data_IF_458048863749
#
_entry.id   IF_458048863749
#
_cell.length_a   1.000
_cell.length_b   1.000
_cell.length_c   1.000
_cell.angle_alpha   90.00
_cell.angle_beta   90.00
_cell.angle_gamma   90.00
#
_symmetry.space_group_name_H-M   'P 1'
#
loop_
_entity.id
_entity.type
_entity.pdbx_description
1 polymer ?
#
# COMPACT_ATOMS: atom_id res chain seq x y z
N UNK A 1 -22.03 -22.19 -45.83
CA UNK A 1 -21.34 -20.83 -45.77
C UNK A 1 -22.01 -20.77 -44.25
N UNK A 2 -23.19 -20.61 -44.06
CA UNK A 2 -23.85 -20.46 -42.99
C UNK A 2 -23.01 -20.70 -41.68
N UNK A 3 -22.85 -21.92 -41.33
CA UNK A 3 -22.05 -22.58 -40.31
C UNK A 3 -20.56 -22.29 -40.13
N UNK A 4 -19.72 -21.82 -41.10
CA UNK A 4 -18.61 -20.65 -41.07
C UNK A 4 -18.32 -19.52 -40.90
N UNK A 5 -19.42 -18.79 -41.11
CA UNK A 5 -20.27 -17.62 -40.69
C UNK A 5 -20.00 -18.00 -39.04
N UNK A 6 -20.84 -18.22 -38.25
CA UNK A 6 -21.27 -18.74 -36.68
C UNK A 6 -20.09 -19.10 -36.10
N UNK A 7 -18.73 -19.78 -37.08
CA UNK A 7 -17.78 -19.88 -36.14
C UNK A 7 -16.95 -19.33 -35.97
N UNK A 8 -16.60 -18.46 -37.16
CA UNK A 8 -15.73 -16.97 -37.30
C UNK A 8 -16.55 -15.88 -36.11
N UNK A 9 -17.95 -16.02 -36.10
CA UNK A 9 -18.58 -14.79 -35.17
C UNK A 9 -18.31 -15.27 -33.55
N UNK A 10 -18.33 -16.34 -33.37
CA UNK A 10 -17.81 -16.97 -32.04
C UNK A 10 -16.06 -16.71 -31.64
N UNK A 11 -15.84 -17.24 -32.51
CA UNK A 11 -14.39 -17.14 -31.90
C UNK A 11 -13.69 -15.59 -32.05
N UNK A 12 -14.34 -14.67 -32.92
CA UNK A 12 -14.50 -13.32 -32.65
C UNK A 12 -14.73 -12.86 -30.97
N UNK A 13 -15.71 -13.24 -30.70
CA UNK A 13 -16.78 -12.92 -29.39
C UNK A 13 -15.28 -13.65 -28.60
N UNK A 14 -15.08 -14.90 -28.36
CA UNK A 14 -14.37 -15.45 -27.35
C UNK A 14 -12.73 -14.51 -27.55
N UNK A 15 -12.11 -13.78 -28.68
CA UNK A 15 -11.54 -13.14 -28.76
C UNK A 15 -11.09 -11.81 -28.30
N UNK A 16 -12.59 -11.03 -28.24
CA UNK A 16 -12.84 -9.90 -27.49
C UNK A 16 -13.00 -10.06 -26.12
N UNK A 17 -13.91 -11.59 -25.61
CA UNK A 17 -13.94 -11.95 -24.19
C UNK A 17 -12.39 -11.90 -23.57
N UNK A 18 -11.54 -11.92 -24.33
CA UNK A 18 -10.05 -12.60 -23.83
C UNK A 18 -9.15 -11.15 -23.84
N UNK A 19 -9.46 -10.68 -23.62
CA UNK A 19 -8.81 -8.93 -23.47
C UNK A 19 -7.87 -9.00 -22.31
N UNK A 20 -6.93 -8.65 -21.59
CA UNK A 20 -6.54 -8.38 -20.30
C UNK A 20 -7.08 -7.78 -19.57
N UNK A 21 -7.57 -8.01 -18.52
CA UNK A 21 -8.21 -7.31 -17.45
C UNK A 21 -6.95 -6.41 -17.06
N UNK A 22 -6.54 -5.38 -17.30
CA UNK A 22 -5.23 -4.82 -17.21
C UNK A 22 -5.34 -4.30 -15.36
N UNK A 23 -4.67 -5.40 -14.76
CA UNK A 23 -5.30 -4.94 -13.04
C UNK A 23 -4.79 -3.88 -12.39
N UNK A 24 -5.53 -2.82 -12.28
CA UNK A 24 -5.91 -1.35 -12.21
C UNK A 24 -4.91 -1.60 -11.11
N UNK A 25 -4.03 -0.26 -10.59
CA UNK A 25 -3.22 -0.06 -9.40
C UNK A 25 -4.17 -0.32 -8.25
N UNK A 26 -3.55 -1.10 -7.17
CA UNK A 26 -4.07 -1.36 -6.03
C UNK A 26 -3.40 -1.21 -5.07
N UNK A 27 -3.49 -0.22 -3.68
CA UNK A 27 -2.99 -0.17 -2.95
C UNK A 27 -3.59 -0.69 -1.84
N UNK A 28 -2.45 -1.10 -0.89
CA UNK A 28 -3.10 -2.11 0.46
C UNK A 28 -2.47 -1.49 1.72
N UNK A 29 -3.12 -1.51 2.68
CA UNK A 29 -2.58 -0.74 3.95
C UNK A 29 -2.40 -1.82 5.00
N UNK A 30 -1.14 -1.71 5.85
CA UNK A 30 -0.65 -2.88 6.45
C UNK A 30 -0.03 -1.97 7.96
N UNK A 31 -0.31 -3.07 9.38
CA UNK A 31 0.39 -2.72 10.78
C UNK A 31 1.24 -4.54 10.58
N UNK A 32 1.82 -4.17 11.37
CA UNK A 32 2.95 -4.97 12.49
C UNK A 32 3.36 -4.76 13.58
N UNK A 33 2.96 -5.11 14.67
CA UNK A 33 2.79 -5.15 16.10
C UNK A 33 3.24 -6.16 16.89
N UNK A 34 4.13 -7.14 16.48
CA UNK A 34 4.49 -8.16 16.97
C UNK A 34 6.20 -8.51 17.35
N UNK A 35 6.92 -9.07 18.46
CA UNK A 35 8.07 -9.92 17.99
C UNK A 35 9.39 -8.86 18.49
N UNK A 36 9.46 -7.80 19.85
CA UNK A 36 10.57 -7.01 20.15
C UNK A 36 10.81 -6.22 18.64
N UNK A 37 10.69 -6.19 17.58
CA UNK A 37 10.37 -5.23 16.84
C UNK A 37 9.27 -3.63 16.77
N UNK A 38 9.98 -2.43 16.76
CA UNK A 38 8.80 -1.16 16.71
C UNK A 38 7.82 -1.65 15.78
N UNK A 39 6.96 -1.42 16.43
CA UNK A 39 5.64 -1.32 16.14
C UNK A 39 5.21 -0.71 14.57
N UNK A 40 4.83 -0.60 13.02
CA UNK A 40 5.03 -0.57 11.99
C UNK A 40 3.50 -0.04 11.19
N UNK A 41 3.42 1.03 10.57
CA UNK A 41 2.52 0.82 9.09
C UNK A 41 3.14 1.02 8.53
N UNK A 42 2.73 0.93 7.11
CA UNK A 42 2.92 0.46 5.90
C UNK A 42 2.41 -0.17 4.86
N UNK A 43 2.39 0.05 3.85
CA UNK A 43 2.01 -0.03 2.61
C UNK A 43 2.09 -0.84 1.48
N UNK A 44 1.54 -1.35 0.58
CA UNK A 44 2.11 -1.78 -0.50
C UNK A 44 1.49 -1.37 -1.78
N UNK A 45 1.87 -1.03 -3.34
CA UNK A 45 1.40 -1.05 -4.52
C UNK A 45 1.54 -1.97 -5.50
N UNK A 46 0.67 -2.42 -6.12
CA UNK A 46 0.46 -3.00 -7.17
C UNK A 46 0.01 -3.14 -8.36
N UNK A 47 0.38 -3.51 -9.89
CA UNK A 47 -0.76 -3.42 -10.72
C UNK A 47 -0.14 -2.41 -12.09
N UNK A 48 -0.69 -2.47 -12.98
CA UNK A 48 -0.34 -1.19 -14.38
C UNK A 48 -1.47 -0.29 -14.16
N UNK A 49 -0.86 1.17 -14.44
CA UNK A 49 -1.53 2.38 -14.49
C UNK A 49 -2.45 2.43 -15.80
N UNK A 50 -3.45 3.17 -15.82
CA UNK A 50 -4.28 2.40 -16.40
C UNK A 50 -3.83 3.48 -17.61
N UNK A 51 -2.76 4.47 -17.94
CA UNK A 51 -2.11 4.95 -18.89
C UNK A 51 -1.25 4.18 -19.27
N UNK A 52 -1.00 2.69 -18.82
CA UNK A 52 0.08 2.00 -19.44
C UNK A 52 1.38 2.28 -18.63
N UNK A 53 2.39 1.63 -18.73
CA UNK A 53 3.41 1.78 -18.69
C UNK A 53 3.96 0.57 -17.94
N UNK A 54 5.41 0.56 -16.95
CA UNK A 54 5.75 -0.61 -16.30
C UNK A 54 4.70 -1.14 -15.05
N UNK A 55 4.70 -2.28 -14.49
CA UNK A 55 3.73 -2.78 -13.37
C UNK A 55 4.14 -1.82 -12.20
N UNK A 56 3.29 -1.44 -11.45
CA UNK A 56 4.07 -0.96 -10.15
C UNK A 56 4.14 -2.70 -8.84
N UNK A 57 5.05 -2.41 -8.41
CA UNK A 57 5.49 -3.60 -7.34
C UNK A 57 6.15 -2.81 -6.23
N UNK A 58 5.62 -2.05 -5.37
CA UNK A 58 6.37 -1.22 -4.28
C UNK A 58 5.57 -1.66 -2.94
N UNK A 59 6.41 -1.51 -2.03
CA UNK A 59 6.58 -1.40 -0.94
C UNK A 59 6.95 -0.33 0.56
N UNK A 60 6.02 0.54 0.94
CA UNK A 60 6.65 1.85 1.45
C UNK A 60 6.64 1.75 3.04
N UNK A 61 7.18 1.82 3.85
CA UNK A 61 7.29 2.55 5.32
C UNK A 61 8.34 3.23 5.25
N UNK A 62 7.96 4.07 6.52
CA UNK A 62 8.91 5.60 6.79
C UNK A 62 9.54 5.13 8.22
N UNK A 63 10.61 4.75 8.45
CA UNK A 63 11.12 4.42 9.66
C UNK A 63 12.68 5.20 10.14
N UNK A 64 12.99 5.04 11.40
CA UNK A 64 14.15 5.96 11.62
C UNK A 64 15.67 5.28 11.24
N UNK A 65 16.42 5.39 10.61
CA UNK A 65 17.86 4.67 9.93
C UNK A 65 18.13 4.30 11.34
N UNK A 66 18.65 4.49 11.93
CA UNK A 66 19.26 3.91 13.19
C UNK A 66 17.80 3.81 14.41
N UNK A 67 17.83 3.22 15.07
CA UNK A 67 16.74 3.13 16.26
C UNK A 67 17.61 3.58 17.74
N UNK A 68 17.26 4.98 18.09
CA UNK A 68 17.75 5.49 19.31
C UNK A 68 16.46 6.16 20.32
N UNK A 69 17.00 5.92 21.69
CA UNK A 69 16.19 6.81 22.42
C UNK A 69 15.72 8.30 21.95
N UNK A 70 17.17 8.93 20.82
CA UNK A 70 16.62 10.31 20.77
C UNK A 70 15.47 10.39 19.62
N UNK A 71 15.02 9.48 19.09
CA UNK A 71 13.46 9.60 18.37
C UNK A 71 11.98 10.10 19.26
N UNK A 72 12.82 9.61 20.44
CA UNK A 72 11.59 10.41 21.69
C UNK A 72 11.19 11.25 21.80
N UNK A 73 12.43 12.21 21.92
CA UNK A 73 12.41 13.56 22.20
C UNK A 73 12.93 14.71 20.97
N UNK A 74 13.48 13.78 20.01
CA UNK A 74 13.93 15.14 18.82
C UNK A 74 13.68 14.37 17.57
N UNK A 75 14.87 14.77 16.56
CA UNK A 75 14.33 14.46 14.66
C UNK A 75 15.80 13.53 15.06
N UNK A 76 15.49 12.27 13.97
CA UNK A 76 16.41 11.97 13.80
C UNK A 76 16.04 11.51 11.74
N UNK A 77 17.50 10.80 11.42
CA UNK A 77 17.55 10.64 9.84
C UNK A 77 16.51 9.43 9.87
N UNK A 78 15.81 10.12 9.01
CA UNK A 78 15.07 8.51 8.68
C UNK A 78 14.75 7.63 7.20
N UNK A 79 13.97 7.07 6.85
CA UNK A 79 14.00 5.99 5.86
C UNK A 79 12.90 6.62 5.06
N UNK A 80 12.75 6.02 3.79
CA UNK A 80 11.61 5.49 3.40
C UNK A 80 12.49 3.48 2.94
N UNK A 81 11.33 3.12 3.48
CA UNK A 81 11.99 1.37 3.41
C UNK A 81 11.31 0.22 2.60
N UNK A 82 12.14 -0.17 1.52
CA UNK A 82 11.19 -1.32 0.65
C UNK A 82 10.88 -2.72 2.08
N UNK A 83 9.99 -3.07 2.29
CA UNK A 83 9.10 -4.34 3.36
C UNK A 83 9.18 -5.54 2.10
N UNK A 84 10.11 -6.30 2.99
CA UNK A 84 10.46 -7.47 1.73
C UNK A 84 8.93 -8.27 2.10
N UNK A 85 9.03 -9.65 1.08
CA UNK A 85 7.58 -10.22 0.97
C UNK A 85 7.45 -11.00 2.56
N UNK A 86 8.63 -11.78 3.39
CA UNK A 86 8.86 -12.22 4.85
C UNK A 86 8.11 -11.39 5.73
N UNK A 87 8.31 -9.74 5.65
CA UNK A 87 7.99 -8.85 6.62
C UNK A 87 5.73 -8.77 6.26
N UNK A 88 5.76 -8.40 5.05
CA UNK A 88 4.14 -9.00 4.92
C UNK A 88 3.53 -10.06 5.42
N UNK A 89 4.16 -11.30 4.94
CA UNK A 89 3.77 -12.37 5.56
C UNK A 89 2.99 -12.54 7.57
N UNK A 90 4.24 -11.79 7.90
CA UNK A 90 4.03 -11.17 9.35
C UNK A 90 2.61 -10.11 9.70
N UNK A 91 2.98 -9.16 8.79
CA UNK A 91 2.24 -8.06 8.66
C UNK A 91 0.76 -8.37 8.89
N UNK A 92 -0.14 -7.51 9.32
CA UNK A 92 -1.67 -7.49 9.15
C UNK A 92 -2.13 -6.56 7.83
N UNK A 93 -2.64 -6.86 7.07
CA UNK A 93 -3.16 -6.17 5.90
C UNK A 93 -4.60 -6.23 6.24
N UNK A 94 -4.98 -4.62 6.53
CA UNK A 94 -6.28 -4.23 7.19
C UNK A 94 -7.06 -4.19 5.76
N UNK A 95 -6.45 -3.15 5.09
CA UNK A 95 -7.85 -3.07 3.85
C UNK A 95 -7.25 -2.27 2.20
N UNK A 96 -7.76 -2.96 1.31
CA UNK A 96 -7.11 -2.36 -0.17
C UNK A 96 -7.86 -1.85 -0.54
N UNK A 97 -7.95 -0.53 -1.81
CA UNK A 97 -8.64 -0.12 -2.62
C UNK A 97 -7.85 0.13 -3.72
N UNK A 98 -8.50 0.18 -5.32
CA UNK A 98 -8.14 0.93 -6.37
C UNK A 98 -7.95 2.45 -6.26
N UNK A 99 -6.93 2.42 -7.12
CA UNK A 99 -6.51 3.67 -6.74
C UNK A 99 -6.27 4.48 -8.79
N UNK A 100 -6.78 5.52 -8.71
CA UNK A 100 -6.53 6.24 -9.87
C UNK A 100 -5.21 6.45 -10.34
N UNK A 101 -4.89 6.93 -11.43
CA UNK A 101 -3.50 7.39 -12.14
C UNK A 101 -2.96 8.19 -11.60
N UNK A 102 -3.34 9.30 -11.23
CA UNK A 102 -3.35 11.14 -10.43
C UNK A 102 -3.20 10.16 -9.18
N UNK A 103 -3.73 9.89 -8.15
CA UNK A 103 -3.71 9.17 -6.87
C UNK A 103 -2.68 8.77 -6.43
N UNK A 104 -2.22 7.27 -7.31
CA UNK A 104 -0.82 6.72 -8.03
C UNK A 104 0.16 7.59 -7.92
N UNK A 105 0.55 8.75 -8.75
CA UNK A 105 1.85 9.42 -8.81
C UNK A 105 1.81 10.39 -7.95
N UNK A 106 0.97 10.53 -6.95
CA UNK A 106 0.68 11.48 -5.53
C UNK A 106 1.14 10.71 -4.82
N UNK A 107 0.85 8.90 -4.56
CA UNK A 107 1.46 8.04 -3.64
C UNK A 107 2.72 7.53 -3.72
N UNK A 108 3.04 8.03 -5.01
CA UNK A 108 4.39 7.79 -5.60
C UNK A 108 5.42 9.08 -5.27
N UNK A 109 4.76 9.80 -5.90
CA UNK A 109 5.70 11.50 -5.00
C UNK A 109 5.99 11.55 -3.23
N UNK A 110 5.13 10.99 -2.79
CA UNK A 110 5.07 10.74 -1.02
C UNK A 110 6.10 10.43 -0.87
N UNK A 111 6.92 9.06 -1.43
CA UNK A 111 7.72 8.08 -1.23
C UNK A 111 9.49 9.26 -1.56
N UNK A 112 8.84 9.65 -2.45
CA UNK A 112 10.29 10.39 -2.73
C UNK A 112 10.34 12.21 -1.53
N UNK A 113 9.28 12.51 -1.41
CA UNK A 113 9.45 13.47 -0.60
C UNK A 113 9.82 13.36 0.65
N UNK A 114 9.49 12.31 0.85
CA UNK A 114 9.93 11.26 2.45
C UNK A 114 11.09 10.81 2.02
N UNK A 115 11.55 10.16 1.64
CA UNK A 115 13.10 9.85 0.82
C UNK A 115 14.25 10.39 1.12
N UNK A 116 15.18 9.81 0.45
CA UNK A 116 16.44 10.43 1.05
C UNK A 116 17.07 11.89 0.16
N UNK A 117 15.98 11.74 -0.77
CA UNK A 117 16.08 12.98 -1.91
C UNK A 117 14.92 14.05 -1.58
N UNK A 118 14.58 14.11 -0.51
CA UNK A 118 13.39 14.68 0.12
C UNK A 118 13.91 14.85 1.69
N UNK A 119 12.42 15.61 2.25
CA UNK A 119 12.30 15.60 3.79
C UNK A 119 12.36 14.34 4.19
N UNK A 120 13.81 13.59 4.84
CA UNK A 120 13.79 12.15 5.77
C UNK A 120 13.93 12.60 6.85
N UNK A 121 13.55 13.37 7.42
CA UNK A 121 13.70 13.82 9.13
C UNK A 121 12.86 12.65 9.29
N UNK A 122 12.95 11.84 10.73
CA UNK A 122 12.17 10.78 11.74
C UNK A 122 12.05 11.71 13.21
N UNK A 123 10.94 11.31 13.53
CA UNK A 123 10.40 11.90 14.86
C UNK A 123 9.24 10.76 15.22
N UNK A 124 9.19 10.08 16.40
CA UNK A 124 8.38 9.56 16.69
C UNK A 124 6.83 10.41 17.35
N UNK A 125 7.00 11.47 17.09
CA UNK A 125 5.86 12.45 17.70
C UNK A 125 5.37 12.97 16.65
N UNK A 126 5.81 13.32 15.75
CA UNK A 126 5.56 14.36 14.79
C UNK A 126 5.26 13.93 13.25
N UNK A 127 6.89 12.85 13.04
CA UNK A 127 7.10 12.25 11.76
C UNK A 127 7.14 11.28 11.82
N UNK A 128 6.42 10.05 11.79
CA UNK A 128 6.63 8.64 11.74
C UNK A 128 5.99 8.01 10.96
N UNK A 129 5.73 6.67 10.88
CA UNK A 129 5.33 5.48 10.10
C UNK A 129 3.68 6.11 10.15
N UNK A 130 3.36 6.10 11.13
CA UNK A 130 1.72 6.52 11.66
C UNK A 130 1.25 7.35 10.61
N UNK A 131 2.11 8.69 10.48
CA UNK A 131 2.27 10.16 9.71
C UNK A 131 2.18 9.74 7.76
N UNK A 132 3.37 8.91 8.15
CA UNK A 132 3.25 8.41 6.55
C UNK A 132 2.36 8.32 5.91
N UNK A 133 2.09 7.00 6.26
CA UNK A 133 0.97 6.37 5.79
C UNK A 133 -0.55 6.80 6.02
N UNK A 134 -0.66 7.74 7.19
CA UNK A 134 -2.00 8.71 7.35
C UNK A 134 -1.72 9.75 5.79
N UNK A 135 -0.64 10.34 5.47
CA UNK A 135 -0.88 10.95 4.22
C UNK A 135 -0.94 10.55 2.68
N UNK A 136 -0.23 8.77 2.76
CA UNK A 136 -0.36 7.89 1.65
C UNK A 136 -2.12 8.09 1.81
N UNK A 137 -2.78 7.89 2.84
CA UNK A 137 -4.63 7.56 2.86
C UNK A 137 -5.28 8.66 2.02
N UNK A 138 -4.83 9.72 2.60
CA UNK A 138 -5.15 11.03 1.88
C UNK A 138 -4.78 11.21 0.80
N UNK A 139 -3.50 10.98 0.03
CA UNK A 139 -3.50 10.80 -1.77
C UNK A 139 -4.15 10.03 -2.44
N UNK A 140 -4.81 8.74 -1.76
CA UNK A 140 -5.52 8.05 -1.80
C UNK A 140 -6.47 7.94 -2.55
N UNK A 141 -7.60 9.40 -1.47
CA UNK A 141 -8.77 9.69 -1.58
C UNK A 141 -9.54 9.58 -0.50
N UNK A 142 -8.74 9.13 0.75
CA UNK A 142 -9.84 8.42 1.81
C UNK A 142 -9.92 9.56 2.84
N UNK A 143 -10.87 9.52 3.91
CA UNK A 143 -10.94 10.52 4.13
C UNK A 143 -9.81 10.10 5.82
N UNK A 144 -9.53 10.88 6.41
CA UNK A 144 -8.20 10.82 7.31
C UNK A 144 -8.21 11.77 8.64
N UNK A 145 -8.00 11.33 9.72
CA UNK A 145 -8.17 11.70 11.30
C UNK A 145 -7.06 11.28 11.94
N UNK A 146 -6.14 12.53 12.28
CA UNK A 146 -5.07 11.79 13.10
C UNK A 146 -5.58 12.16 14.29
N UNK A 147 -6.15 11.15 14.90
CA UNK A 147 -6.39 11.02 16.72
C UNK A 147 -4.95 11.06 17.13
N UNK A 148 -4.74 11.87 17.98
CA UNK A 148 -3.54 12.40 18.57
C UNK A 148 -2.72 11.52 19.69
N UNK A 149 -3.58 10.32 19.99
CA UNK A 149 -3.84 9.25 20.65
C UNK A 149 -3.41 7.71 19.96
N UNK A 150 -3.71 7.81 18.78
CA UNK A 150 -3.43 7.01 17.91
C UNK A 150 -1.73 6.77 16.77
N UNK A 151 -1.50 8.32 16.76
CA UNK A 151 -0.14 8.65 16.22
C UNK A 151 0.82 7.78 16.38
N UNK A 152 0.74 6.99 17.47
CA UNK A 152 1.86 5.87 17.74
C UNK A 152 1.58 5.12 17.63
N UNK A 153 0.26 4.23 17.51
CA UNK A 153 -0.28 2.75 17.61
C UNK A 153 -0.85 2.77 16.06
N UNK A 154 0.55 2.14 15.38
CA UNK A 154 0.13 1.88 13.58
C UNK A 154 -1.41 1.02 13.82
N UNK A 155 -1.94 -0.61 14.35
CA UNK A 155 -2.94 -0.78 13.66
C UNK A 155 -4.22 -0.22 14.58
N UNK A 156 -4.32 0.20 15.63
CA UNK A 156 -5.16 0.83 15.93
C UNK A 156 -5.55 2.30 15.21
N UNK A 157 -4.55 3.19 14.83
CA UNK A 157 -4.61 4.23 13.65
C UNK A 157 -5.70 3.71 12.68
N UNK A 158 -4.82 2.48 11.50
CA UNK A 158 -5.57 1.71 10.38
C UNK A 158 -6.62 1.56 10.49
N UNK A 159 -6.79 0.49 11.61
CA UNK A 159 -8.13 0.34 11.61
C UNK A 159 -9.49 1.42 11.95
N UNK A 160 -8.83 2.50 12.39
CA UNK A 160 -9.76 4.21 12.99
C UNK A 160 -10.02 4.02 11.56
N UNK A 161 -9.16 4.53 10.69
CA UNK A 161 -9.01 4.88 8.66
C UNK A 161 -10.05 3.71 8.39
N UNK A 162 -10.09 2.74 8.42
CA UNK A 162 -10.66 1.45 8.04
C UNK A 162 -12.33 2.24 8.00
N UNK A 163 -12.60 1.65 9.42
CA UNK A 163 -13.68 2.11 10.04
C UNK A 163 -14.68 3.31 9.14
N UNK A 164 -14.14 4.47 9.07
CA UNK A 164 -14.58 5.72 8.95
C UNK A 164 -14.87 5.72 7.16
N UNK A 165 -14.15 5.00 6.27
CA UNK A 165 -14.24 4.48 5.02
C UNK A 165 -14.80 3.45 4.08
N UNK A 166 -15.62 2.71 5.90
CA UNK A 166 -16.06 1.78 4.98
C UNK A 166 -17.14 2.20 3.73
N UNK A 167 -17.22 1.20 2.76
CA UNK A 167 -17.70 1.18 1.69
C UNK A 167 -17.11 1.98 0.03
N UNK A 168 -15.73 2.09 0.59
CA UNK A 168 -14.71 2.92 -0.35
C UNK A 168 -13.73 2.08 -0.43
N UNK A 169 -13.72 1.14 0.29
CA UNK A 169 -12.43 0.35 0.39
C UNK A 169 -12.44 -1.39 0.71
N UNK A 170 -11.72 -2.10 0.56
CA UNK A 170 -12.41 -3.41 0.76
C UNK A 170 -11.20 -4.10 1.68
N UNK A 171 -12.12 -4.25 2.93
CA UNK A 171 -11.73 -5.12 4.09
C UNK A 171 -10.68 -6.50 3.76
N UNK A 172 -9.82 -6.76 4.01
CA UNK A 172 -9.10 -7.84 4.01
C UNK A 172 -9.88 -9.33 4.76
N UNK A 173 -9.50 -8.75 5.78
CA UNK A 173 -9.74 -9.85 7.00
C UNK A 173 -9.08 -11.36 7.04
N UNK A 174 -7.98 -11.30 6.26
CA UNK A 174 -7.01 -12.75 6.50
C UNK A 174 -5.56 -12.20 7.50
N UNK A 175 -5.04 -13.24 7.33
CA UNK A 175 -3.80 -12.83 7.77
C UNK A 175 -2.81 -12.65 6.65
N UNK A 176 -1.65 -12.20 7.11
CA UNK A 176 -0.40 -11.60 5.89
C UNK A 176 -0.44 -12.80 5.24
N UNK A 177 0.25 -13.66 6.22
CA UNK A 177 0.52 -15.52 4.89
C UNK A 177 -0.43 -15.32 3.62
N UNK A 178 -1.70 -15.36 4.22
CA UNK A 178 -3.04 -15.87 3.50
C UNK A 178 -3.30 -15.17 2.30
N UNK A 179 -3.60 -13.50 2.71
CA UNK A 179 -3.46 -12.66 1.79
C UNK A 179 -2.16 -12.47 0.76
N UNK A 180 -0.86 -12.38 1.05
CA UNK A 180 -0.30 -12.45 0.15
C UNK A 180 0.09 -13.94 -0.90
N UNK A 181 -0.34 -15.13 -0.18
CA UNK A 181 -0.40 -16.22 -1.18
C UNK A 181 -1.68 -16.06 -1.93
N UNK A 182 -2.74 -15.32 -1.78
CA UNK A 182 -4.15 -14.93 -2.45
C UNK A 182 -3.28 -13.88 -3.81
N UNK A 183 -2.65 -13.13 -3.35
CA UNK A 183 -2.20 -11.88 -4.29
C UNK A 183 -0.86 -12.00 -5.13
N UNK A 184 -0.52 -13.31 -5.88
CA UNK A 184 0.80 -13.12 -6.69
C UNK A 184 1.22 -11.97 -7.50
N UNK A 185 0.35 -10.80 -7.26
CA UNK A 185 1.50 -9.44 -7.51
C UNK A 185 2.05 -9.27 -6.76
N UNK A 186 1.89 -9.82 -5.24
CA UNK A 186 2.83 -9.15 -4.02
C UNK A 186 3.51 -10.26 -3.87
N UNK A 187 3.77 -11.16 -4.72
CA UNK A 187 5.52 -12.07 -4.87
C UNK A 187 6.11 -11.86 -5.02
N UNK A 188 6.59 -10.36 -5.85
CA UNK A 188 7.46 -9.79 -6.32
C UNK A 188 7.56 -8.33 -5.96
N UNK A 189 7.20 -7.84 -4.63
CA UNK A 189 7.38 -7.03 -4.50
C UNK A 189 8.25 -6.77 -3.80
N UNK A 190 9.02 -5.28 -3.67
CA UNK A 190 10.09 -5.30 -2.90
C UNK A 190 11.68 -5.71 -3.37
N UNK A 191 11.23 -6.39 -4.26
CA UNK A 191 12.63 -6.71 -5.34
C UNK A 191 13.03 -5.45 -5.83
#
# INVERSE_FOLDING_TARGET
MLQWMVRFVALAILALAALPAQARVTITFWSYENGGDFPHAFFTVHGTPERGGSPARYTYGFTSKTVTPMMLIGNTPGKVSNTPKSYLERGTPHFAMQISDVQYDAVMSLAREWGDKGNNTYSLNRRNCVHFVAEAMRRSGLQVVEAKNLMKKPRSFTESIQQMNNGRIRAIGQAGTAYVAATPALANVGR
#
